data_IF_859037402174
#
_entry.id   IF_859037402174
#
_cell.length_a   1.000
_cell.length_b   1.000
_cell.length_c   1.000
_cell.angle_alpha   90.00
_cell.angle_beta   90.00
_cell.angle_gamma   90.00
#
_symmetry.space_group_name_H-M   'P 1'
#
loop_
_entity.id
_entity.type
_entity.pdbx_description
1 polymer ?
#
# COMPACT_ATOMS: atom_id res chain seq x y z
N UNK A 1 -24.81 55.11 -31.47
CA UNK A 1 -25.92 54.71 -32.46
C UNK A 1 -25.64 53.41 -33.20
N UNK A 2 -24.41 52.80 -33.37
CA UNK A 2 -24.03 51.81 -32.94
C UNK A 2 -24.33 50.48 -34.12
N UNK A 3 -23.62 50.00 -35.11
CA UNK A 3 -23.62 48.77 -35.60
C UNK A 3 -22.31 48.50 -36.24
N UNK A 4 -21.68 47.66 -35.41
CA UNK A 4 -21.30 46.80 -34.99
C UNK A 4 -20.36 45.44 -36.02
N UNK A 5 -19.31 45.31 -35.98
CA UNK A 5 -18.46 44.54 -36.72
C UNK A 5 -18.59 42.87 -36.59
N UNK A 6 -17.91 42.26 -37.34
CA UNK A 6 -17.33 41.13 -37.26
C UNK A 6 -17.62 40.22 -38.33
N UNK A 7 -16.49 39.36 -38.78
CA UNK A 7 -16.44 38.63 -39.88
C UNK A 7 -16.26 37.40 -39.41
N UNK A 8 -16.76 36.22 -39.71
CA UNK A 8 -16.70 34.90 -39.30
C UNK A 8 -15.46 34.41 -39.69
N UNK A 9 -14.07 33.88 -38.96
CA UNK A 9 -13.80 32.84 -39.65
C UNK A 9 -13.78 31.42 -38.85
N UNK A 10 -13.77 30.83 -39.98
CA UNK A 10 -13.77 29.45 -39.14
C UNK A 10 -12.62 29.01 -38.35
N UNK A 11 -13.06 27.80 -38.20
CA UNK A 11 -12.01 27.28 -36.73
C UNK A 11 -11.35 25.89 -37.44
N UNK A 12 -10.02 25.69 -36.88
CA UNK A 12 -9.56 24.45 -37.45
C UNK A 12 -8.55 24.26 -36.49
N UNK A 13 -8.84 23.45 -34.58
CA UNK A 13 -8.00 23.14 -33.99
C UNK A 13 -7.57 22.17 -33.71
N UNK A 14 -6.37 21.95 -33.65
CA UNK A 14 -5.47 20.66 -33.63
C UNK A 14 -4.68 20.32 -32.74
N UNK A 15 -4.97 19.96 -31.48
CA UNK A 15 -4.14 20.20 -30.39
C UNK A 15 -3.85 18.83 -30.09
N UNK A 16 -2.84 18.09 -30.32
CA UNK A 16 -2.51 17.10 -29.97
C UNK A 16 -2.01 17.22 -28.86
N UNK A 17 -2.80 16.91 -27.52
CA UNK A 17 -2.44 16.50 -25.82
C UNK A 17 -1.63 15.66 -25.98
N UNK A 18 -0.72 15.17 -26.23
CA UNK A 18 0.06 13.69 -25.51
C UNK A 18 0.20 13.71 -24.51
N UNK A 19 -0.95 13.53 -23.63
CA UNK A 19 -1.05 12.63 -22.38
C UNK A 19 0.18 11.81 -21.97
N UNK A 20 1.28 12.55 -21.56
CA UNK A 20 2.44 11.90 -20.64
C UNK A 20 1.57 11.22 -18.86
N UNK A 21 0.61 10.16 -19.54
CA UNK A 21 0.57 9.29 -18.10
C UNK A 21 1.97 8.97 -17.35
N UNK A 22 2.56 9.79 -16.38
CA UNK A 22 3.22 9.25 -15.19
C UNK A 22 2.39 8.43 -14.56
N UNK A 23 2.72 6.83 -14.90
CA UNK A 23 1.73 6.21 -13.62
C UNK A 23 2.13 5.81 -12.12
N UNK A 24 1.64 7.37 -11.57
CA UNK A 24 1.88 6.87 -10.28
C UNK A 24 1.02 5.91 -9.50
N UNK A 25 2.16 4.99 -9.28
CA UNK A 25 1.98 3.64 -8.49
C UNK A 25 1.14 3.83 -7.24
N UNK A 26 -0.17 3.98 -7.68
CA UNK A 26 -1.16 4.40 -6.66
C UNK A 26 -1.52 3.07 -6.17
N UNK A 27 -0.78 2.31 -4.84
CA UNK A 27 -1.56 1.39 -3.68
C UNK A 27 -2.19 1.78 -3.27
N UNK A 28 -3.56 0.87 -2.68
CA UNK A 28 -3.95 1.49 -1.90
C UNK A 28 -3.37 1.02 -0.43
N UNK A 29 -4.08 1.84 0.60
CA UNK A 29 -3.51 1.58 2.27
C UNK A 29 -3.81 0.54 2.72
N UNK A 30 -3.44 0.36 3.68
CA UNK A 30 -4.30 -0.84 4.64
C UNK A 30 -5.28 0.39 5.32
N UNK A 31 -6.68 -1.00 4.75
CA UNK A 31 -8.01 -0.57 5.51
C UNK A 31 -8.60 0.09 3.96
N UNK A 32 -7.74 -0.17 2.82
CA UNK A 32 -8.18 0.42 1.23
C UNK A 32 -8.90 -0.96 0.98
N UNK A 33 -9.46 -0.54 -0.62
CA UNK A 33 -9.54 -1.67 -1.05
C UNK A 33 -8.49 -2.53 -2.21
N UNK A 34 -8.47 -3.67 -2.64
CA UNK A 34 -7.60 -3.70 -3.78
C UNK A 34 -8.54 -4.59 -4.71
N UNK A 35 -8.49 -3.78 -5.83
CA UNK A 35 -9.12 -3.88 -6.83
C UNK A 35 -8.79 -5.01 -7.63
N UNK A 36 -9.70 -6.01 -8.72
CA UNK A 36 -9.71 -6.73 -9.18
C UNK A 36 -9.22 -7.03 -10.19
N UNK A 37 -8.61 -6.20 -10.60
CA UNK A 37 -7.50 -5.84 -12.02
C UNK A 37 -6.10 -6.21 -11.49
N UNK A 38 -5.42 -6.34 -12.74
CA UNK A 38 -4.08 -5.92 -12.35
C UNK A 38 -3.57 -4.38 -12.93
N UNK A 39 -2.86 -3.87 -11.60
CA UNK A 39 -2.12 -2.76 -11.74
C UNK A 39 -0.94 -3.14 -12.53
N UNK A 40 -0.49 -1.73 -12.87
CA UNK A 40 0.90 -1.66 -13.52
C UNK A 40 2.04 -2.03 -12.87
N UNK A 41 2.68 -2.65 -12.73
CA UNK A 41 3.85 -2.85 -11.75
C UNK A 41 3.79 -4.01 -10.75
N UNK A 42 2.56 -4.31 -10.31
CA UNK A 42 1.99 -5.58 -9.89
C UNK A 42 1.84 -6.74 -10.09
N UNK A 43 1.44 -7.67 -9.86
CA UNK A 43 1.16 -8.69 -10.08
C UNK A 43 -0.60 -8.92 -9.91
N UNK A 44 -1.01 -9.95 -10.67
CA UNK A 44 -2.87 -10.27 -10.91
C UNK A 44 -2.82 -10.63 -9.44
N UNK A 45 -4.00 -9.79 -8.87
CA UNK A 45 -4.85 -10.48 -7.56
C UNK A 45 -4.72 -12.14 -7.74
N UNK A 46 -4.36 -13.06 -6.90
CA UNK A 46 -4.51 -14.24 -6.40
C UNK A 46 -5.08 -14.91 -5.22
N UNK A 47 -5.88 -15.72 -5.49
CA UNK A 47 -6.30 -16.32 -4.18
C UNK A 47 -5.42 -17.31 -3.24
N UNK A 48 -5.12 -16.79 -2.28
CA UNK A 48 -4.42 -17.50 -1.20
C UNK A 48 -5.64 -18.40 0.14
N UNK A 49 -4.66 -19.38 1.00
CA UNK A 49 -5.20 -19.55 2.33
C UNK A 49 -6.54 -20.21 1.91
N UNK A 50 -6.90 -21.48 1.05
CA UNK A 50 -7.86 -21.85 0.74
C UNK A 50 -9.08 -20.94 0.36
N UNK A 51 -8.87 -19.70 -0.63
CA UNK A 51 -9.71 -18.86 -0.71
C UNK A 51 -9.56 -17.60 0.43
N UNK A 52 -9.30 -17.98 1.34
CA UNK A 52 -9.54 -16.82 2.57
C UNK A 52 -8.90 -15.45 2.31
N UNK A 53 -7.93 -15.22 1.50
CA UNK A 53 -7.26 -13.75 1.21
C UNK A 53 -7.43 -14.00 -0.36
N UNK A 54 -7.07 -12.92 -0.90
CA UNK A 54 -6.35 -12.14 -2.02
C UNK A 54 -4.96 -11.42 -1.81
N UNK A 55 -4.04 -12.20 -2.89
CA UNK A 55 -2.82 -11.87 -2.11
C UNK A 55 -2.15 -10.96 -3.70
N UNK A 56 -1.57 -9.99 -3.79
CA UNK A 56 -0.69 -8.98 -4.91
C UNK A 56 0.59 -8.48 -4.41
N UNK A 57 1.39 -9.20 -5.20
CA UNK A 57 3.18 -8.51 -4.94
C UNK A 57 3.22 -7.63 -5.83
N UNK A 58 4.09 -6.49 -5.47
CA UNK A 58 5.32 -6.33 -6.60
C UNK A 58 6.31 -5.47 -5.94
N UNK A 59 6.92 -4.92 -6.36
CA UNK A 59 8.62 -4.57 -5.88
C UNK A 59 8.37 -2.98 -5.81
N UNK A 60 9.09 -2.67 -4.90
CA UNK A 60 9.11 -0.77 -4.80
C UNK A 60 10.69 -0.25 -5.77
N UNK A 61 10.84 0.69 -6.14
CA UNK A 61 12.10 1.75 -6.29
C UNK A 61 13.56 0.98 -5.67
N UNK A 62 13.19 0.68 -4.42
CA UNK A 62 14.11 0.73 -3.48
C UNK A 62 14.23 -1.51 -3.09
N UNK A 63 13.49 -1.65 -4.67
CA UNK A 63 14.34 -3.30 -4.91
C UNK A 63 13.53 -4.12 -3.54
N UNK A 64 12.71 -3.81 -2.82
CA UNK A 64 11.88 -4.66 -1.57
C UNK A 64 10.72 -4.86 -2.01
N UNK A 65 9.99 -5.95 -2.07
CA UNK A 65 9.12 -6.84 -2.81
C UNK A 65 8.57 -6.78 -1.56
N UNK A 66 6.88 -6.41 -1.97
CA UNK A 66 5.91 -6.19 -1.16
C UNK A 66 4.56 -6.97 -1.36
N UNK A 67 4.36 -8.11 -0.85
CA UNK A 67 2.64 -8.73 -0.62
C UNK A 67 1.76 -7.81 0.13
N UNK A 68 0.74 -8.19 -0.79
CA UNK A 68 -0.45 -7.10 -0.37
C UNK A 68 -1.83 -8.29 0.17
N UNK A 69 -2.24 -7.87 1.28
CA UNK A 69 -3.03 -9.41 1.31
C UNK A 69 -4.50 -8.71 1.67
N UNK A 70 -5.88 -9.23 1.18
CA UNK A 70 -6.93 -8.63 1.09
C UNK A 70 -7.66 -9.60 1.25
N UNK A 71 -8.95 -9.70 2.19
CA UNK A 71 -10.03 -10.60 2.20
C UNK A 71 -10.43 -10.87 0.82
N UNK A 72 -11.31 -12.44 1.01
CA UNK A 72 -12.11 -12.22 -0.83
C UNK A 72 -13.36 -10.91 -1.04
N UNK A 73 -13.67 -10.10 -0.16
CA UNK A 73 -14.39 -8.73 -0.73
C UNK A 73 -13.18 -7.70 -0.93
N UNK A 74 -12.35 -8.06 -1.04
CA UNK A 74 -11.17 -7.40 -1.20
C UNK A 74 -10.77 -5.84 -0.29
N UNK A 75 -10.96 -6.10 1.15
CA UNK A 75 -10.78 -5.18 1.81
C UNK A 75 -9.28 -5.40 2.30
N UNK A 76 -8.35 -4.83 2.61
CA UNK A 76 -7.04 -4.72 2.52
C UNK A 76 -6.75 -4.85 3.59
N UNK A 77 -6.13 -5.66 4.87
CA UNK A 77 -5.92 -6.36 5.53
C UNK A 77 -4.81 -6.73 6.37
N UNK A 78 -3.55 -6.98 5.52
CA UNK A 78 -1.80 -7.15 5.36
C UNK A 78 -1.15 -6.67 4.34
N UNK A 79 -0.32 -6.25 4.55
CA UNK A 79 1.05 -6.17 4.14
C UNK A 79 2.12 -6.81 4.67
N UNK A 80 3.36 -7.64 3.77
CA UNK A 80 4.40 -8.10 3.98
C UNK A 80 5.50 -8.03 3.18
N UNK A 81 6.41 -7.55 3.58
CA UNK A 81 7.69 -7.34 3.21
C UNK A 81 8.53 -7.71 3.38
N UNK A 82 9.51 -7.63 2.04
CA UNK A 82 11.43 -8.03 2.33
C UNK A 82 12.12 -7.44 1.37
N UNK A 83 13.02 -7.17 1.43
CA UNK A 83 14.58 -6.00 0.65
C UNK A 83 15.60 -6.04 1.07
N UNK A 84 16.53 -5.06 0.49
CA UNK A 84 17.40 -4.73 1.26
C UNK A 84 17.27 -2.81 2.01
N UNK A 85 15.96 -2.32 1.72
CA UNK A 85 15.73 -1.45 1.80
C UNK A 85 14.13 -1.36 2.56
N UNK A 86 13.52 -0.66 3.48
CA UNK A 86 12.62 -0.43 4.38
C UNK A 86 11.28 0.23 3.35
N UNK A 87 9.92 -0.63 3.31
CA UNK A 87 9.05 0.25 2.43
C UNK A 87 8.64 1.67 2.67
N UNK A 88 7.88 2.35 2.39
CA UNK A 88 7.38 3.41 2.32
C UNK A 88 6.18 3.05 3.65
N UNK A 89 6.06 2.57 5.43
CA UNK A 89 5.62 2.55 5.73
C UNK A 89 4.52 3.31 5.95
N UNK A 90 4.43 4.41 5.63
CA UNK A 90 3.67 6.13 5.66
C UNK A 90 2.66 5.75 4.79
N UNK A 91 2.65 5.14 3.40
CA UNK A 91 2.11 4.65 2.29
C UNK A 91 1.20 3.59 2.41
N UNK A 92 2.14 3.01 3.23
CA UNK A 92 1.24 1.47 3.17
C UNK A 92 -0.11 1.46 4.20
N UNK A 93 0.63 1.91 5.43
CA UNK A 93 -0.40 1.85 6.31
C UNK A 93 -1.32 3.28 6.79
N UNK A 94 -1.11 4.04 5.66
CA UNK A 94 -2.06 5.99 5.61
C UNK A 94 -2.20 6.03 7.06
N UNK A 95 -3.83 6.30 7.15
CA UNK A 95 -4.42 6.56 8.49
C UNK A 95 -4.29 5.60 9.47
N UNK A 96 -3.75 4.58 9.78
CA UNK A 96 -2.67 3.94 11.37
C UNK A 96 -1.06 4.52 11.33
N UNK A 97 -0.73 5.26 10.22
CA UNK A 97 1.16 5.49 10.31
C UNK A 97 1.19 6.73 11.42
N UNK A 98 0.29 7.35 11.83
CA UNK A 98 0.47 8.26 13.22
C UNK A 98 0.83 7.48 14.34
N UNK A 99 -0.42 6.33 14.68
CA UNK A 99 -0.37 5.46 15.90
C UNK A 99 0.75 4.06 15.35
N UNK A 100 1.41 4.19 14.49
CA UNK A 100 2.72 3.84 14.48
C UNK A 100 3.98 3.93 15.15
N UNK A 101 3.54 5.92 14.45
CA UNK A 101 4.63 6.87 14.91
C UNK A 101 4.94 6.45 16.28
N UNK A 102 3.79 6.73 17.13
CA UNK A 102 3.93 6.71 18.49
C UNK A 102 4.04 5.98 19.09
N UNK A 103 3.68 4.63 18.82
CA UNK A 103 3.82 3.55 19.25
C UNK A 103 5.72 3.03 19.23
N UNK A 104 5.75 3.47 17.91
CA UNK A 104 7.65 3.25 17.56
C UNK A 104 8.84 4.47 18.62
N UNK A 105 7.96 5.51 18.78
CA UNK A 105 8.80 6.38 19.50
C UNK A 105 8.69 6.16 21.08
N UNK A 106 7.45 5.33 21.66
CA UNK A 106 7.39 5.01 23.03
C UNK A 106 8.57 3.61 23.09
N UNK A 107 8.39 2.91 22.05
CA UNK A 107 9.37 1.95 22.29
C UNK A 107 10.59 2.33 22.26
N UNK A 108 11.17 3.01 21.84
CA UNK A 108 12.64 3.91 21.15
C UNK A 108 13.04 4.17 22.66
N UNK A 109 12.30 5.00 23.29
CA UNK A 109 12.04 5.75 25.03
C UNK A 109 12.71 4.86 25.76
N UNK A 110 11.92 3.20 25.77
CA UNK A 110 11.22 2.66 27.00
C UNK A 110 12.44 1.37 27.24
N UNK A 111 13.58 1.78 25.64
CA UNK A 111 14.79 0.61 25.83
C UNK A 111 14.09 -0.75 25.74
N UNK A 112 12.94 -1.46 24.92
CA UNK A 112 12.15 -2.63 25.13
C UNK A 112 12.68 -3.36 23.75
N UNK A 113 13.16 -4.09 24.22
CA UNK A 113 13.86 -5.28 23.29
C UNK A 113 12.71 -5.64 21.87
N UNK A 114 11.47 -5.51 21.94
CA UNK A 114 10.64 -5.73 21.14
C UNK A 114 10.41 -4.50 20.09
N UNK A 115 11.31 -3.48 20.06
CA UNK A 115 11.44 -2.10 18.95
C UNK A 115 10.80 -2.67 17.97
N UNK A 116 11.41 -4.35 17.94
CA UNK A 116 10.55 -4.81 16.24
C UNK A 116 9.24 -4.86 16.24
N UNK A 117 8.73 -4.73 17.11
CA UNK A 117 7.03 -5.00 16.93
C UNK A 117 6.49 -3.99 17.80
N UNK A 118 5.80 -3.23 16.59
CA UNK A 118 4.77 -2.09 17.67
C UNK A 118 3.21 -2.88 17.50
N UNK A 119 2.66 -2.88 18.52
CA UNK A 119 1.59 -2.94 18.94
C UNK A 119 0.47 -1.99 19.27
N UNK A 120 -0.25 -1.56 18.31
CA UNK A 120 -1.77 -0.69 18.13
C UNK A 120 -2.15 -1.42 18.66
N UNK A 121 -3.60 -0.97 18.86
CA UNK A 121 -4.77 -1.57 18.99
C UNK A 121 -5.68 -1.75 18.00
N UNK A 122 -5.10 -0.85 16.67
CA UNK A 122 -6.05 -1.14 15.46
C UNK A 122 -5.30 -1.98 14.30
N UNK A 123 -3.63 -1.55 14.41
CA UNK A 123 -3.03 -1.94 14.32
C UNK A 123 -1.43 -2.77 14.36
N UNK A 124 -1.11 -3.81 14.17
CA UNK A 124 0.31 -4.09 14.42
C UNK A 124 1.13 -4.38 13.52
N UNK A 125 2.69 -4.18 13.44
CA UNK A 125 3.57 -3.59 12.72
C UNK A 125 4.54 -4.43 13.40
N UNK A 126 5.41 -5.58 12.53
CA UNK A 126 6.18 -6.31 13.08
C UNK A 126 7.36 -5.67 11.82
N UNK A 127 8.34 -5.62 11.96
CA UNK A 127 9.74 -5.54 11.28
C UNK A 127 11.33 -5.36 12.09
N UNK A 128 12.18 -6.46 11.64
CA UNK A 128 13.44 -6.67 11.68
C UNK A 128 14.02 -7.19 10.20
N UNK A 129 14.98 -8.48 10.61
CA UNK A 129 15.44 -8.84 9.23
C UNK A 129 17.20 -8.96 9.71
N UNK A 130 17.93 -9.60 8.89
CA UNK A 130 19.18 -9.47 8.87
C UNK A 130 19.77 -8.33 8.71
N UNK A 131 21.28 -8.34 9.38
CA UNK A 131 22.06 -6.86 9.46
C UNK A 131 22.03 -6.31 8.35
N UNK A 132 21.38 -6.40 6.61
CA UNK A 132 21.09 -5.86 5.46
C UNK A 132 19.97 -5.73 4.96
N UNK A 133 19.00 -6.20 5.41
CA UNK A 133 17.92 -6.42 4.83
C UNK A 133 16.89 -6.39 5.66
N UNK A 134 15.72 -5.43 5.46
CA UNK A 134 14.20 -5.55 6.14
C UNK A 134 13.52 -6.40 6.00
N UNK A 135 12.95 -7.14 6.71
CA UNK A 135 11.79 -8.08 6.56
C UNK A 135 10.68 -7.81 7.55
N UNK A 136 9.44 -7.69 7.28
CA UNK A 136 8.63 -7.08 8.12
C UNK A 136 6.93 -7.57 7.62
N UNK A 137 6.22 -7.38 8.10
CA UNK A 137 4.68 -7.31 7.77
C UNK A 137 3.76 -6.30 8.70
N UNK A 138 2.51 -5.62 8.77
CA UNK A 138 1.83 -4.71 8.94
C UNK A 138 0.23 -5.76 9.09
N UNK A 139 -0.45 -6.01 9.92
CA UNK A 139 -1.63 -6.05 9.64
C UNK A 139 -2.84 -5.82 10.72
N UNK A 140 -3.87 -5.82 10.39
CA UNK A 140 -5.69 -5.42 11.70
C UNK A 140 -5.92 -6.66 11.89
N UNK A 141 -5.43 -6.67 13.34
CA UNK A 141 -5.60 -7.75 14.01
C UNK A 141 -7.27 -8.05 14.22
N UNK A 142 -8.35 -7.15 13.96
CA UNK A 142 -9.85 -7.37 14.00
C UNK A 142 -10.12 -7.44 12.53
N UNK A 143 -9.35 -7.68 11.22
CA UNK A 143 -9.76 -7.72 10.09
C UNK A 143 -9.38 -8.99 9.72
N UNK A 144 -8.59 -9.71 9.80
CA UNK A 144 -8.23 -10.88 9.90
C UNK A 144 -9.36 -11.99 9.94
N UNK A 145 -9.57 -12.34 8.68
CA UNK A 145 -10.99 -13.55 8.72
C UNK A 145 -10.64 -14.82 9.94
N UNK A 146 -11.70 -15.06 9.95
CA UNK A 146 -11.37 -16.38 10.89
C UNK A 146 -10.31 -17.56 10.31
N UNK A 147 -9.63 -18.16 11.31
CA UNK A 147 -8.75 -19.23 10.92
C UNK A 147 -7.50 -18.59 10.21
N UNK A 148 -7.34 -17.16 10.20
CA UNK A 148 -5.82 -16.49 9.98
C UNK A 148 -5.49 -16.21 10.73
N UNK A 149 -4.05 -16.32 11.08
CA UNK A 149 -3.06 -15.68 11.83
C UNK A 149 -1.80 -14.81 11.16
N UNK A 150 -2.02 -14.29 12.11
CA UNK A 150 -0.28 -13.37 11.60
C UNK A 150 1.13 -14.43 11.36
N UNK A 151 0.84 -15.46 11.47
CA UNK A 151 2.31 -16.25 10.75
C UNK A 151 1.90 -16.79 9.05
N UNK A 152 0.53 -16.58 8.65
CA UNK A 152 0.76 -17.13 7.44
C UNK A 152 0.44 -15.52 6.51
N UNK A 153 1.29 -15.00 6.96
CA UNK A 153 1.44 -13.11 6.57
C UNK A 153 2.74 -13.16 6.73
N UNK A 154 3.45 -13.56 5.26
CA UNK A 154 4.72 -13.48 4.41
C UNK A 154 5.97 -12.59 3.57
#
# INVERSE_FOLDING_TARGET
>A
MSRSCFSQSAIACALAMAACCASVSAHAELGGTMPAQAVAGASAPRMVLNGALRERTWTDAGNTTINEYATSTGLIVAYAWQGPTMPDLHALLGKYAESYRSGAAAAAGSGNLHASRIAGSDVIVESGGPMRGYVGRAWLPAALPAGITSDDIQ
#
